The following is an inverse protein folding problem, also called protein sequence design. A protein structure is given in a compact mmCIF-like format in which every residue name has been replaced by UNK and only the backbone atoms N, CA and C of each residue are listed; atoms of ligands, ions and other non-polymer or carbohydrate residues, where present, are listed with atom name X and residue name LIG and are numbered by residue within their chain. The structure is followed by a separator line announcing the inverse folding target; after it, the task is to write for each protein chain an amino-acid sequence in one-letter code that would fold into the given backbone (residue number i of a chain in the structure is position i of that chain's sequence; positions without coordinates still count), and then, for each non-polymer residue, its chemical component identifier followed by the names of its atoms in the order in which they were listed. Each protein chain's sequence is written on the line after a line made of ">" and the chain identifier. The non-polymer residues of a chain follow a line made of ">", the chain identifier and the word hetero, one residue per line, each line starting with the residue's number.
data_IF_885033481188
#
_entry.id   IF_885033481188
#
_cell.length_a   1.000
_cell.length_b   1.000
_cell.length_c   1.000
_cell.angle_alpha   90.00
_cell.angle_beta   90.00
_cell.angle_gamma   90.00
#
_symmetry.space_group_name_H-M   'P 1'
#
loop_
_entity.id
_entity.type
_entity.pdbx_description
1 polymer ?
#
# COMPACT_ATOMS: atom_id res chain seq x y z
N UNK A 1 -5.99 -4.83 -2.16
CA UNK A 1 -7.50 -3.98 -1.58
C UNK A 1 -6.99 -3.20 -0.48
N UNK A 2 -7.20 -1.70 -0.67
CA UNK A 2 -6.20 -1.00 0.29
C UNK A 2 -7.31 -0.93 1.98
N UNK A 3 -6.47 -0.93 3.39
CA UNK A 3 -7.57 -1.15 4.50
C UNK A 3 -9.18 0.04 4.46
N UNK A 4 -8.89 0.79 3.73
CA UNK A 4 -10.28 1.67 3.47
C UNK A 4 -11.17 0.94 2.56
N UNK A 5 -10.92 0.41 1.73
CA UNK A 5 -12.06 -0.45 0.85
C UNK A 5 -12.19 -1.68 1.90
N UNK A 6 -11.68 -2.24 2.84
CA UNK A 6 -11.68 -3.45 3.81
C UNK A 6 -12.74 -3.04 4.93
N UNK A 7 -12.35 -1.63 5.13
CA UNK A 7 -13.54 -1.36 6.44
C UNK A 7 -15.09 -0.77 5.72
N UNK A 8 -15.29 -0.20 4.18
CA UNK A 8 -16.20 0.19 3.76
C UNK A 8 -17.28 -1.44 3.27
N UNK A 9 -16.22 -2.20 3.28
CA UNK A 9 -17.32 -3.45 2.73
C UNK A 9 -17.33 -4.18 4.20
N UNK A 10 -16.71 -3.56 5.09
CA UNK A 10 -17.28 -4.62 6.73
C UNK A 10 -18.52 -3.70 6.99
N UNK A 11 -18.49 -2.38 6.87
CA UNK A 11 -19.83 -1.40 7.39
C UNK A 11 -21.21 -1.95 6.49
N UNK A 12 -20.63 -2.00 4.97
CA UNK A 12 -21.83 -2.54 4.16
C UNK A 12 -22.18 -3.96 4.33
N UNK A 13 -21.56 -4.86 4.32
CA UNK A 13 -21.49 -6.05 4.45
C UNK A 13 -22.52 -6.17 6.01
N UNK A 14 -21.30 -5.76 7.41
CA UNK A 14 -22.52 -5.25 8.71
C UNK A 14 -24.08 -5.08 8.62
N UNK A 15 -23.88 -4.12 7.82
CA UNK A 15 -25.53 -3.27 7.88
C UNK A 15 -26.87 -4.10 7.12
N UNK A 16 -25.91 -5.46 5.91
CA UNK A 16 -26.98 -5.71 5.23
C UNK A 16 -27.51 -6.91 5.74
N UNK A 17 -26.33 -7.57 6.20
CA UNK A 17 -26.76 -8.82 7.48
C UNK A 17 -27.48 -8.69 8.66
N UNK A 18 -27.65 -6.98 9.49
CA UNK A 18 -28.71 -6.52 10.31
C UNK A 18 -29.80 -6.28 9.64
N UNK A 19 -29.93 -5.39 8.74
CA UNK A 19 -31.37 -4.92 7.66
C UNK A 19 -31.88 -6.92 6.91
N UNK A 20 -31.25 -7.38 6.61
CA UNK A 20 -31.60 -8.46 6.34
C UNK A 20 -32.18 -9.59 7.60
N UNK A 21 -31.38 -9.70 8.83
CA UNK A 21 -32.30 -10.46 10.21
C UNK A 21 -33.38 -9.96 10.40
N UNK A 22 -33.37 -8.40 10.22
CA UNK A 22 -33.93 -7.91 11.13
C UNK A 22 -35.74 -8.14 10.23
N UNK A 23 -35.10 -7.88 9.20
CA UNK A 23 -36.38 -7.52 8.25
C UNK A 23 -37.10 -8.80 8.06
N UNK A 24 -36.13 -10.03 7.72
CA UNK A 24 -36.57 -11.33 7.75
C UNK A 24 -37.39 -12.23 9.25
N UNK A 25 -37.12 -11.53 10.34
CA UNK A 25 -37.32 -11.28 11.56
C UNK A 25 -39.13 -10.96 11.72
N UNK A 26 -38.93 -9.54 11.33
CA UNK A 26 -40.13 -8.67 10.81
C UNK A 26 -41.26 -9.54 10.54
N UNK A 27 -41.00 -9.87 8.87
CA UNK A 27 -42.04 -10.43 8.01
C UNK A 27 -42.24 -11.81 8.62
N UNK A 28 -41.22 -12.63 9.23
CA UNK A 28 -41.69 -14.03 9.80
C UNK A 28 -43.20 -13.52 10.99
N UNK A 29 -42.98 -12.47 11.89
CA UNK A 29 -43.26 -12.71 13.18
C UNK A 29 -44.95 -11.95 12.68
N UNK A 30 -44.84 -10.92 11.58
CA UNK A 30 -46.15 -10.43 11.18
C UNK A 30 -46.96 -10.99 10.35
N UNK A 31 -46.61 -11.89 9.62
CA UNK A 31 -47.06 -13.05 9.06
C UNK A 31 -47.73 -14.13 10.17
N UNK A 32 -46.67 -14.54 10.61
CA UNK A 32 -47.51 -15.79 11.81
C UNK A 32 -48.73 -14.69 12.32
N UNK A 33 -48.33 -13.58 12.55
CA UNK A 33 -49.71 -12.95 13.68
C UNK A 33 -50.89 -12.88 12.93
N UNK A 34 -50.56 -11.83 11.57
CA UNK A 34 -51.57 -12.00 10.73
C UNK A 34 -52.53 -12.93 10.37
N UNK A 35 -52.21 -14.23 10.24
CA UNK A 35 -52.04 -15.79 9.64
C UNK A 35 -53.27 -16.19 11.25
N UNK A 36 -52.66 -16.14 11.69
CA UNK A 36 -53.76 -16.52 13.24
C UNK A 36 -54.62 -15.62 13.48
N UNK A 37 -54.64 -14.18 13.46
CA UNK A 37 -56.05 -13.32 13.56
C UNK A 37 -56.66 -14.06 12.43
N UNK A 38 -56.52 -14.25 11.31
CA UNK A 38 -57.51 -14.72 10.49
C UNK A 38 -58.23 -15.50 10.46
N UNK A 39 -57.32 -16.88 11.08
CA UNK A 39 -58.08 -18.19 10.84
C UNK A 39 -58.67 -17.76 12.21
N UNK A 40 -58.35 -17.37 13.22
CA UNK A 40 -59.42 -17.61 14.25
C UNK A 40 -60.67 -16.33 14.22
N UNK A 41 -61.10 -15.33 13.81
CA UNK A 41 -61.65 -14.95 12.67
C UNK A 41 -62.61 -15.29 11.99
N UNK A 42 -62.13 -15.98 11.15
CA UNK A 42 -62.64 -16.95 10.16
C UNK A 42 -63.73 -18.22 11.37
N UNK A 43 -63.05 -18.74 11.89
CA UNK A 43 -63.43 -19.68 12.81
C UNK A 43 -64.60 -19.14 13.48
N UNK A 44 -64.64 -17.83 14.06
CA UNK A 44 -66.05 -16.90 14.90
C UNK A 44 -66.77 -16.36 14.38
N UNK A 45 -66.63 -16.43 12.74
CA UNK A 45 -67.62 -16.09 11.79
C UNK A 45 -68.46 -17.08 11.32
N UNK A 46 -67.58 -17.96 11.09
CA UNK A 46 -67.98 -19.47 10.40
C UNK A 46 -69.22 -20.08 11.80
N UNK A 47 -68.49 -20.08 13.13
CA UNK A 47 -70.20 -20.75 13.91
C UNK A 47 -71.00 -19.87 14.35
N UNK A 48 -70.77 -18.27 14.10
CA UNK A 48 -71.42 -17.41 14.31
C UNK A 48 -72.77 -17.60 12.81
N UNK A 49 -72.44 -17.40 12.02
CA UNK A 49 -73.16 -17.83 11.16
C UNK A 49 -74.18 -19.04 10.66
N UNK A 50 -73.39 -20.51 10.85
CA UNK A 50 -74.07 -21.53 11.59
C UNK A 50 -74.86 -21.48 11.92
N UNK A 51 -74.79 -20.93 13.54
CA UNK A 51 -76.46 -20.53 14.92
C UNK A 51 -76.95 -20.04 14.20
N UNK A 52 -76.81 -19.17 13.07
CA UNK A 52 -77.78 -17.96 12.56
C UNK A 52 -78.93 -19.08 11.49
N UNK A 53 -77.96 -19.46 10.49
CA UNK A 53 -78.13 -20.53 9.77
C UNK A 53 -79.63 -21.49 10.37
N UNK A 54 -78.57 -22.02 11.35
CA UNK A 54 -79.76 -23.06 12.15
C UNK A 54 -81.14 -22.60 12.35
N UNK A 55 -80.82 -21.28 13.03
CA UNK A 55 -81.97 -20.64 13.88
C UNK A 55 -83.10 -20.59 12.66
N UNK A 56 -83.08 -19.74 11.72
CA UNK A 56 -83.66 -19.39 10.57
C UNK A 56 -84.30 -20.81 10.19
N UNK A 57 -83.24 -21.95 9.94
CA UNK A 57 -83.93 -22.78 9.35
C UNK A 57 -84.66 -23.77 10.07
N UNK A 58 -84.85 -23.46 11.52
CA UNK A 58 -85.63 -24.14 12.63
C UNK A 58 -86.76 -23.52 12.73
N UNK A 59 -87.08 -22.00 12.36
CA UNK A 59 -88.26 -21.09 12.51
C UNK A 59 -89.18 -21.07 11.79
N UNK A 60 -88.42 -21.96 10.52
CA UNK A 60 -89.44 -21.72 8.98
C UNK A 60 -89.09 -20.86 8.01
N UNK A 61 -87.89 -19.82 8.38
CA UNK A 61 -87.66 -18.57 7.81
C UNK A 61 -87.07 -18.84 6.42
N UNK A 62 -87.04 -19.78 6.07
CA UNK A 62 -86.56 -20.15 4.72
C UNK A 62 -87.67 -19.84 3.68
N UNK A 63 -86.71 -18.27 2.89
CA UNK A 63 -87.02 -17.71 1.72
C UNK A 63 -87.61 -18.62 0.50
N UNK A 64 -88.75 -18.40 -0.05
CA UNK A 64 -89.29 -19.10 -1.04
C UNK A 64 -88.49 -19.16 -2.39
N UNK A 65 -87.55 -18.71 -2.20
CA UNK A 65 -86.21 -18.49 -2.87
C UNK A 65 -84.98 -19.97 -2.83
N UNK A 66 -85.50 -20.28 -1.55
CA UNK A 66 -84.66 -21.52 -1.18
C UNK A 66 -83.16 -20.96 -0.62
N UNK A 67 -82.09 -21.99 0.27
CA UNK A 67 -80.54 -22.49 1.10
C UNK A 67 -79.84 -21.02 0.17
N UNK A 68 -79.89 -21.21 -1.24
CA UNK A 68 -78.96 -20.20 -1.82
C UNK A 68 -78.92 -18.70 -1.56
N UNK A 69 -80.18 -18.11 -1.55
CA UNK A 69 -80.46 -17.02 -1.25
C UNK A 69 -80.76 -16.35 0.11
N UNK A 70 -80.63 -17.62 1.21
CA UNK A 70 -80.75 -17.59 2.72
C UNK A 70 -79.14 -17.57 2.54
N UNK A 71 -78.06 -18.06 2.48
CA UNK A 71 -76.79 -18.29 2.45
C UNK A 71 -76.27 -16.80 1.93
N UNK A 72 -76.50 -16.47 0.79
CA UNK A 72 -76.11 -14.52 0.36
C UNK A 72 -76.34 -13.85 1.21
N UNK A 73 -77.72 -14.17 1.75
CA UNK A 73 -78.24 -12.85 3.13
C UNK A 73 -77.11 -13.08 4.34
N UNK A 74 -76.10 -13.99 4.98
CA UNK A 74 -75.32 -14.03 5.44
C UNK A 74 -73.82 -13.80 5.33
N UNK A 75 -73.63 -13.81 4.00
CA UNK A 75 -72.42 -13.43 3.27
C UNK A 75 -72.42 -11.63 2.90
N UNK A 76 -73.75 -10.97 3.12
CA UNK A 76 -74.25 -9.51 2.43
C UNK A 76 -72.89 -8.51 3.68
N UNK A 77 -71.65 -8.10 2.84
CA UNK A 77 -70.79 -7.22 3.76
C UNK A 77 -69.81 -8.21 4.57
N UNK A 78 -69.60 -9.27 4.20
CA UNK A 78 -68.45 -10.19 4.18
C UNK A 78 -67.45 -10.86 3.34
N UNK A 79 -66.23 -11.08 2.96
CA UNK A 79 -65.22 -11.32 2.05
C UNK A 79 -65.38 -12.64 2.12
N UNK A 80 -66.39 -13.63 2.76
CA UNK A 80 -66.66 -15.07 3.03
C UNK A 80 -67.67 -15.23 1.45
N UNK A 81 -67.40 -16.56 0.92
CA UNK A 81 -68.31 -17.35 0.24
C UNK A 81 -69.27 -18.96 0.86
N UNK A 82 -70.26 -18.90 1.73
CA UNK A 82 -70.93 -19.70 2.62
C UNK A 82 -71.69 -20.80 1.38
N UNK A 83 -71.31 -22.35 1.34
CA UNK A 83 -71.45 -22.87 0.86
C UNK A 83 -72.21 -24.17 2.13
N UNK A 84 -73.36 -24.94 2.12
CA UNK A 84 -74.35 -25.40 2.71
C UNK A 84 -74.46 -27.28 1.92
N UNK A 85 -74.13 -27.88 2.48
CA UNK A 85 -74.07 -29.18 2.11
C UNK A 85 -75.47 -29.86 3.09
N UNK A 86 -76.95 -29.81 2.28
CA UNK A 86 -77.63 -31.12 2.85
C UNK A 86 -78.04 -32.34 2.24
N UNK A 87 -78.38 -33.07 2.83
CA UNK A 87 -78.91 -34.29 2.25
C UNK A 87 -77.84 -34.74 0.75
N UNK A 88 -76.90 -34.19 0.66
CA UNK A 88 -75.71 -34.42 -0.49
C UNK A 88 -75.39 -33.59 -1.63
N UNK A 89 -76.85 -32.49 -1.34
CA UNK A 89 -76.85 -31.51 -2.17
C UNK A 89 -76.13 -30.31 -1.69
N UNK A 90 -75.06 -29.75 -2.87
CA UNK A 90 -74.55 -28.26 -2.22
C UNK A 90 -75.17 -27.06 -2.77
N UNK A 91 -75.80 -26.33 -1.79
CA UNK A 91 -76.04 -25.08 -1.70
C UNK A 91 -74.52 -24.28 -1.72
N UNK A 92 -74.71 -22.85 -2.41
CA UNK A 92 -73.64 -21.91 -2.02
C UNK A 92 -74.23 -20.67 -2.32
N UNK A 93 -73.93 -19.45 -1.42
CA UNK A 93 -74.00 -18.09 -2.03
C UNK A 93 -73.48 -17.08 -2.90
N UNK A 94 -72.79 -18.03 -4.02
CA UNK A 94 -71.83 -17.54 -4.94
C UNK A 94 -72.08 -18.39 -5.81
N UNK A 95 -71.99 -17.95 -7.28
CA UNK A 95 -71.97 -18.78 -8.29
C UNK A 95 -70.65 -19.40 -8.46
N UNK A 96 -69.55 -18.24 -8.44
CA UNK A 96 -68.27 -18.51 -8.54
C UNK A 96 -67.39 -19.91 -7.36
N UNK A 97 -68.06 -19.94 -6.31
CA UNK A 97 -67.97 -21.13 -5.20
C UNK A 97 -69.24 -22.28 -5.95
N UNK A 98 -68.22 -23.66 -5.70
CA UNK A 98 -68.92 -24.77 -5.96
C UNK A 98 -68.45 -25.43 -4.63
N UNK A 99 -69.33 -27.50 -4.82
CA UNK A 99 -68.58 -28.43 -4.14
C UNK A 99 -67.44 -28.45 -4.11
N UNK A 100 -66.50 -28.20 -5.52
CA UNK A 100 -65.41 -28.54 -5.76
C UNK A 100 -64.15 -26.92 -5.31
N UNK A 101 -64.19 -26.14 -4.84
CA UNK A 101 -63.77 -25.07 -4.11
C UNK A 101 -63.51 -25.87 -2.82
N UNK A 102 -64.31 -26.83 -1.95
CA UNK A 102 -63.93 -27.00 -0.76
C UNK A 102 -62.73 -28.39 -1.02
N UNK A 103 -61.77 -28.36 -0.13
CA UNK A 103 -60.63 -29.70 -0.53
C UNK A 103 -61.47 -30.78 0.44
N UNK A 104 -61.10 -31.88 -0.37
CA UNK A 104 -62.03 -33.30 -0.05
C UNK A 104 -61.60 -33.61 1.12
N UNK A 105 -60.55 -33.39 1.65
CA UNK A 105 -60.24 -34.10 3.21
C UNK A 105 -61.15 -33.17 4.19
N UNK A 106 -60.80 -32.19 4.19
CA UNK A 106 -62.00 -30.94 5.13
C UNK A 106 -63.55 -31.17 4.80
N UNK A 107 -63.89 -31.65 3.93
CA UNK A 107 -64.89 -31.42 3.17
C UNK A 107 -65.51 -33.47 3.74
N UNK A 108 -64.77 -34.14 4.12
CA UNK A 108 -64.71 -35.48 4.48
C UNK A 108 -65.11 -35.63 6.19
N UNK A 109 -63.82 -34.88 6.61
CA UNK A 109 -63.95 -34.61 7.73
C UNK A 109 -65.32 -33.94 8.77
N UNK A 110 -65.90 -33.26 7.80
CA UNK A 110 -66.79 -32.13 8.68
C UNK A 110 -68.02 -32.89 8.09
N UNK A 111 -68.47 -33.56 7.28
CA UNK A 111 -69.75 -34.42 7.06
C UNK A 111 -69.60 -35.55 8.05
N UNK A 112 -68.08 -36.07 8.53
CA UNK A 112 -68.17 -36.71 9.59
C UNK A 112 -68.43 -36.54 10.98
N UNK A 113 -69.07 -35.35 11.15
CA UNK A 113 -68.99 -34.58 12.29
C UNK A 113 -68.02 -33.81 13.59
N UNK A 114 -67.22 -33.86 12.20
CA UNK A 114 -65.65 -32.94 13.17
C UNK A 114 -65.61 -31.57 12.60
N UNK A 115 -65.68 -30.73 14.05
CA UNK A 115 -65.34 -28.92 12.90
C UNK A 115 -63.79 -28.84 12.68
N UNK A 116 -63.73 -28.62 11.55
CA UNK A 116 -62.60 -28.49 10.82
C UNK A 116 -61.81 -27.33 9.81
N UNK A 117 -60.76 -27.05 9.60
CA UNK A 117 -60.43 -25.97 9.13
C UNK A 117 -59.23 -26.27 8.15
N UNK A 118 -59.34 -25.45 6.81
CA UNK A 118 -57.60 -25.70 6.31
C UNK A 118 -57.62 -24.28 5.42
N UNK A 119 -56.25 -24.21 5.06
CA UNK A 119 -55.27 -23.01 4.44
C UNK A 119 -55.49 -24.04 2.80
N UNK A 120 -55.58 -23.61 1.33
CA UNK A 120 -55.43 -24.03 0.57
C UNK A 120 -55.44 -23.14 -0.62
N UNK A 121 -55.41 -23.66 -1.54
CA UNK A 121 -55.20 -22.29 -2.80
C UNK A 121 -55.61 -23.21 -4.21
N UNK A 122 -56.43 -22.45 -4.69
CA UNK A 122 -57.42 -23.31 -5.56
C UNK A 122 -56.58 -22.79 -7.01
N UNK A 123 -56.76 -23.81 -7.79
CA UNK A 123 -55.60 -24.18 -9.05
C UNK A 123 -54.92 -23.74 -9.13
N UNK A 124 -53.90 -23.57 -10.54
CA UNK A 124 -52.37 -23.28 -10.49
C UNK A 124 -51.95 -22.08 -10.17
N UNK A 125 -52.78 -21.07 -10.10
CA UNK A 125 -52.50 -19.94 -10.02
C UNK A 125 -53.61 -19.17 -9.24
N UNK A 126 -54.20 -19.49 -8.28
CA UNK A 126 -55.48 -19.14 -7.22
C UNK A 126 -54.79 -18.78 -6.13
N UNK A 127 -55.84 -17.79 -5.57
CA UNK A 127 -55.66 -17.00 -4.85
C UNK A 127 -55.57 -17.69 -3.05
N UNK A 128 -54.75 -18.00 -2.57
CA UNK A 128 -54.75 -18.71 -1.12
C UNK A 128 -56.23 -18.61 -0.21
N UNK A 129 -57.16 -19.21 0.31
CA UNK A 129 -57.87 -19.34 0.93
C UNK A 129 -58.24 -19.92 2.49
N UNK A 130 -58.65 -19.94 3.50
CA UNK A 130 -59.10 -20.66 4.39
C UNK A 130 -60.48 -20.81 4.40
N UNK A 131 -60.86 -21.89 4.05
CA UNK A 131 -61.87 -23.34 4.61
C UNK A 131 -62.46 -23.04 5.63
N UNK A 132 -63.29 -22.71 6.52
CA UNK A 132 -63.69 -23.33 7.76
C UNK A 132 -65.20 -23.77 7.58
N UNK A 133 -65.40 -25.26 8.25
CA UNK A 133 -66.55 -25.94 8.03
C UNK A 133 -67.16 -26.76 9.68
N UNK A 134 -68.30 -26.60 9.71
CA UNK A 134 -68.85 -26.41 10.93
C UNK A 134 -70.34 -27.59 10.68
N UNK A 135 -69.99 -29.07 11.11
CA UNK A 135 -71.09 -30.18 11.08
C UNK A 135 -72.46 -29.35 11.88
N UNK A 136 -74.10 -29.41 11.06
CA UNK A 136 -74.83 -28.99 11.70
C UNK A 136 -75.90 -30.11 11.88
N UNK A 137 -75.91 -31.09 13.04
CA UNK A 137 -76.16 -32.44 13.07
C UNK A 137 -77.86 -32.74 12.89
N UNK A 138 -78.36 -31.50 13.85
CA UNK A 138 -79.85 -31.67 14.10
C UNK A 138 -80.52 -31.08 12.49
N UNK A 139 -80.23 -30.98 11.29
CA UNK A 139 -80.56 -31.00 10.17
C UNK A 139 -80.07 -31.53 9.10
N UNK A 140 -78.87 -32.70 9.37
CA UNK A 140 -77.99 -33.46 8.77
C UNK A 140 -76.97 -32.58 7.32
N UNK A 141 -76.76 -31.74 8.05
CA UNK A 141 -75.71 -30.87 6.98
C UNK A 141 -74.57 -30.26 7.64
N UNK A 142 -73.62 -29.83 6.55
CA UNK A 142 -72.61 -29.34 6.68
C UNK A 142 -71.91 -28.11 6.49
N UNK A 143 -72.23 -26.77 7.17
CA UNK A 143 -71.69 -25.32 6.27
C UNK A 143 -70.38 -25.62 6.44
N UNK A 144 -69.96 -24.49 5.49
CA UNK A 144 -68.10 -24.20 5.12
C UNK A 144 -68.62 -22.78 4.67
N UNK A 145 -67.61 -21.69 5.42
CA UNK A 145 -67.42 -20.64 5.12
C UNK A 145 -66.03 -20.76 4.14
N UNK A 146 -65.58 -20.38 3.06
CA UNK A 146 -64.32 -19.83 2.40
C UNK A 146 -64.19 -18.39 2.40
N UNK A 147 -62.93 -18.09 3.23
CA UNK A 147 -62.66 -16.46 3.04
C UNK A 147 -60.84 -16.28 2.07
N UNK A 148 -61.34 -15.43 1.31
CA UNK A 148 -60.28 -14.68 1.09
C UNK A 148 -59.16 -14.54 1.49
N UNK A 149 -57.74 -14.93 1.21
CA UNK A 149 -56.93 -14.53 1.97
C UNK A 149 -55.69 -13.05 0.98
N UNK A 150 -56.59 -13.26 -0.09
CA UNK A 150 -55.97 -11.73 -1.33
C UNK A 150 -55.60 -10.30 -0.56
N UNK A 151 -56.15 -9.81 0.31
CA UNK A 151 -55.94 -8.80 1.17
C UNK A 151 -54.62 -9.11 1.89
N UNK A 152 -54.22 -10.04 2.47
CA UNK A 152 -53.14 -10.36 3.18
C UNK A 152 -51.90 -10.45 2.50
N UNK A 153 -51.76 -11.13 1.61
CA UNK A 153 -51.21 -11.08 0.19
C UNK A 153 -50.53 -10.23 -0.16
N UNK A 154 -51.43 -8.89 -0.21
CA UNK A 154 -51.45 -7.38 -0.74
C UNK A 154 -50.37 -6.43 0.64
N UNK A 155 -50.92 -6.68 1.72
CA UNK A 155 -50.10 -6.39 2.80
C UNK A 155 -48.88 -6.76 3.16
N UNK A 156 -48.42 -8.12 3.29
CA UNK A 156 -47.47 -8.57 2.95
C UNK A 156 -46.29 -8.10 2.44
N UNK A 157 -46.85 -7.93 0.65
CA UNK A 157 -46.06 -7.34 -0.28
C UNK A 157 -45.96 -6.11 -0.12
N UNK A 158 -46.45 -5.36 0.34
CA UNK A 158 -46.45 -3.94 0.81
C UNK A 158 -45.14 -3.95 1.58
N UNK A 159 -45.38 -5.03 2.79
CA UNK A 159 -44.15 -5.11 3.67
C UNK A 159 -43.18 -5.72 3.56
N UNK A 160 -42.95 -6.45 2.71
CA UNK A 160 -41.63 -6.87 1.88
C UNK A 160 -40.99 -5.91 1.49
N UNK A 161 -41.95 -4.99 0.56
CA UNK A 161 -41.26 -3.87 -0.45
C UNK A 161 -40.93 -2.87 0.36
N UNK A 162 -41.13 -2.44 1.39
CA UNK A 162 -40.63 -1.83 2.12
C UNK A 162 -39.18 -2.32 3.22
N UNK A 163 -39.66 -3.05 3.55
CA UNK A 163 -38.43 -3.98 4.35
C UNK A 163 -37.21 -4.00 2.89
N UNK A 164 -37.44 -4.39 1.66
CA UNK A 164 -36.59 -4.84 0.75
C UNK A 164 -35.76 -3.13 0.67
N UNK A 165 -36.66 -2.26 0.25
CA UNK A 165 -36.46 -0.89 0.05
C UNK A 165 -35.15 -0.40 1.35
N UNK A 166 -35.62 -0.37 2.50
CA UNK A 166 -35.39 0.35 3.55
C UNK A 166 -33.87 -0.66 3.79
N UNK A 167 -34.07 -1.93 3.78
CA UNK A 167 -32.29 -2.88 3.55
C UNK A 167 -31.21 -2.47 2.73
N UNK A 168 -31.95 -1.86 1.74
CA UNK A 168 -31.01 -1.22 0.43
C UNK A 168 -30.36 -0.02 1.09
N UNK A 169 -31.57 0.82 1.51
CA UNK A 169 -31.06 2.06 2.03
C UNK A 169 -29.71 2.31 3.41
N UNK A 170 -30.45 1.20 4.38
CA UNK A 170 -29.49 1.18 5.68
C UNK A 170 -28.07 0.77 4.84
N UNK A 171 -28.15 0.04 4.06
CA UNK A 171 -26.94 -1.08 3.41
C UNK A 171 -25.98 -0.13 2.61
N UNK A 172 -26.65 1.32 1.98
CA UNK A 172 -26.27 1.82 1.38
C UNK A 172 -25.35 3.20 2.12
N UNK A 173 -26.09 3.50 3.64
CA UNK A 173 -25.74 4.45 4.22
C UNK A 173 -24.68 4.19 5.76
N UNK A 174 -24.66 2.59 5.69
CA UNK A 174 -23.48 1.56 6.33
C UNK A 174 -22.17 1.69 5.24
N UNK A 175 -22.16 1.77 4.31
CA UNK A 175 -21.26 1.62 3.22
C UNK A 175 -20.76 3.22 3.57
N UNK A 176 -21.49 3.99 3.26
CA UNK A 176 -20.97 5.50 2.91
C UNK A 176 -20.43 6.03 4.30
N UNK A 177 -20.71 5.74 5.29
CA UNK A 177 -20.57 6.48 6.90
C UNK A 177 -18.80 4.88 6.85
N UNK A 178 -19.06 4.05 6.54
CA UNK A 178 -17.75 3.16 6.20
C UNK A 178 -16.62 4.15 5.72
N UNK A 179 -16.96 4.38 4.41
CA UNK A 179 -16.07 5.04 3.66
C UNK A 179 -15.44 6.41 4.42
N UNK A 180 -16.63 7.51 4.91
CA UNK A 180 -16.33 8.19 5.99
C UNK A 180 -15.55 8.56 6.55
N UNK A 181 -15.67 7.20 7.54
CA UNK A 181 -14.97 7.21 9.14
C UNK A 181 -13.10 6.25 8.33
N UNK A 182 -13.30 5.87 7.17
CA UNK A 182 -12.38 5.10 6.47
C UNK A 182 -11.23 6.42 6.50
N UNK A 183 -11.68 7.40 5.46
CA UNK A 183 -11.14 8.18 4.72
C UNK A 183 -10.61 9.27 6.57
N UNK A 184 -11.25 9.53 6.99
CA UNK A 184 -11.09 10.53 8.37
C UNK A 184 -10.08 9.88 8.65
N UNK A 185 -9.88 9.08 9.51
CA UNK A 185 -9.36 7.92 9.95
C UNK A 185 -7.68 7.63 9.44
N UNK A 186 -7.57 7.56 8.24
CA UNK A 186 -6.75 6.81 7.53
C UNK A 186 -5.89 7.82 6.67
N UNK A 187 -6.22 9.05 6.67
CA UNK A 187 -5.49 10.26 6.11
C UNK A 187 -4.57 10.71 7.06
N UNK A 188 -4.23 10.56 8.03
CA UNK A 188 -2.90 11.17 9.06
C UNK A 188 -1.81 10.26 9.03
N UNK A 189 -2.52 8.73 8.99
CA UNK A 189 -1.35 7.64 8.67
C UNK A 189 -0.48 7.67 7.41
N UNK A 190 -1.36 8.01 6.70
CA UNK A 190 -1.07 8.19 4.89
C UNK A 190 0.08 9.26 4.68
N UNK A 191 -0.16 10.29 6.15
CA UNK A 191 0.83 11.38 6.02
C UNK A 191 1.93 11.40 6.59
N UNK A 192 1.88 10.67 7.84
CA UNK A 192 3.15 10.53 8.49
C UNK A 192 3.68 9.05 7.49
N UNK A 193 3.10 8.50 7.06
CA UNK A 193 3.86 7.57 5.80
C UNK A 193 4.76 8.30 4.89
N UNK A 194 4.13 9.30 4.44
CA UNK A 194 4.78 9.79 3.12
C UNK A 194 5.96 10.61 3.57
N UNK A 195 5.73 11.26 4.83
CA UNK A 195 7.30 12.26 5.74
C UNK A 195 7.67 11.17 5.89
N UNK A 196 7.57 10.24 6.08
CA UNK A 196 8.49 8.93 6.81
C UNK A 196 9.54 8.82 5.53
N UNK A 197 8.61 8.55 4.25
CA UNK A 197 9.86 8.36 3.17
C UNK A 197 10.57 9.42 2.70
N UNK A 198 10.18 10.78 2.66
CA UNK A 198 10.42 11.70 2.24
C UNK A 198 11.76 12.16 3.21
N UNK A 199 11.81 11.37 4.52
CA UNK A 199 12.90 12.28 5.60
C UNK A 199 14.11 11.26 5.39
N UNK A 200 13.57 9.44 4.51
CA UNK A 200 14.70 8.48 4.49
C UNK A 200 15.38 8.96 3.31
N UNK A 201 14.10 9.57 2.48
CA UNK A 201 15.02 10.33 1.16
C UNK A 201 16.19 11.45 1.06
N UNK A 202 15.90 11.74 2.30
CA UNK A 202 16.82 13.04 2.95
C UNK A 202 16.09 14.48 3.18
N UNK A 203 14.94 14.65 2.79
CA UNK A 203 13.61 15.74 2.96
C UNK A 203 13.53 16.53 4.53
N UNK A 204 15.00 16.33 5.11
CA UNK A 204 14.89 16.34 6.58
C UNK A 204 13.79 17.12 7.55
N UNK A 205 13.71 18.33 6.23
CA UNK A 205 12.56 19.64 6.28
C UNK A 205 11.07 19.67 6.53
N UNK A 206 10.52 18.64 6.20
CA UNK A 206 9.70 17.96 6.41
C UNK A 206 8.77 17.90 7.77
N UNK A 207 7.62 18.26 7.82
CA UNK A 207 6.97 17.88 8.87
C UNK A 207 5.37 18.07 8.51
N UNK A 208 4.89 17.38 9.85
CA UNK A 208 3.58 16.90 9.40
C UNK A 208 3.19 18.24 9.95
N UNK A 209 1.53 18.64 9.90
CA UNK A 209 0.80 19.39 10.38
C UNK A 209 0.39 19.53 11.30
N UNK A 210 0.39 20.58 12.60
CA UNK A 210 -0.01 20.64 13.82
C UNK A 210 -1.53 20.50 13.84
N UNK A 211 -2.17 21.06 13.03
CA UNK A 211 -3.91 21.60 13.39
C UNK A 211 -4.35 20.49 13.15
N UNK A 212 -4.52 19.50 13.95
CA UNK A 212 -5.30 18.16 14.37
C UNK A 212 -6.01 18.71 15.26
N UNK A 213 -7.94 18.04 14.99
CA UNK A 213 -8.83 18.31 16.68
C UNK A 213 -8.84 17.11 16.90
N UNK A 214 -8.19 16.40 17.18
CA UNK A 214 -7.80 15.07 17.72
C UNK A 214 -6.88 14.90 18.54
N UNK A 215 -6.82 14.90 19.71
CA UNK A 215 -5.89 14.51 20.61
C UNK A 215 -5.13 13.32 20.73
N UNK A 216 -5.09 12.10 19.73
CA UNK A 216 -4.11 11.46 19.61
C UNK A 216 -3.45 11.06 18.80
N UNK A 217 -4.25 12.55 17.21
CA UNK A 217 -3.08 12.49 16.08
C UNK A 217 -2.72 13.75 16.59
N UNK A 218 -2.33 14.70 17.50
CA UNK A 218 -1.69 15.65 18.03
C UNK A 218 -0.62 15.06 18.84
N UNK A 219 -0.86 14.48 19.65
CA UNK A 219 0.11 13.42 20.01
C UNK A 219 0.93 12.57 19.05
N UNK A 220 0.89 12.24 18.09
CA UNK A 220 1.62 11.44 16.86
C UNK A 220 2.36 12.62 16.03
N UNK A 221 1.80 13.46 15.94
CA UNK A 221 2.37 14.80 14.70
C UNK A 221 3.73 15.24 15.83
N UNK A 222 3.17 15.73 17.29
CA UNK A 222 4.41 16.27 18.25
C UNK A 222 5.33 15.47 17.93
N UNK A 223 5.29 14.19 18.54
CA UNK A 223 6.43 13.10 18.63
C UNK A 223 6.89 12.84 17.83
N UNK A 224 6.22 12.75 16.06
CA UNK A 224 6.55 12.80 15.06
C UNK A 224 7.90 13.60 14.63
N UNK A 225 7.52 15.17 14.60
CA UNK A 225 7.68 16.18 14.71
C UNK A 225 9.54 16.52 15.70
N UNK A 226 8.89 16.14 16.91
CA UNK A 226 10.47 15.88 17.86
C UNK A 226 11.61 14.58 17.23
N UNK A 227 10.89 14.03 17.04
CA UNK A 227 11.72 12.84 16.43
C UNK A 227 12.70 13.37 15.07
N UNK A 228 12.00 14.02 14.30
CA UNK A 228 13.19 14.78 13.28
C UNK A 228 13.46 15.58 13.46
N UNK A 229 13.00 16.33 14.73
CA UNK A 229 14.37 17.58 14.71
C UNK A 229 15.52 16.98 15.94
N UNK A 230 15.55 16.16 16.31
CA UNK A 230 16.32 15.30 17.12
C UNK A 230 17.24 14.67 16.15
N UNK A 231 16.80 14.20 15.07
CA UNK A 231 17.68 13.76 13.87
C UNK A 231 18.52 14.88 13.06
N UNK A 232 17.66 15.97 13.12
CA UNK A 232 18.45 17.18 12.26
C UNK A 232 19.19 17.87 13.47
N UNK A 233 18.95 18.15 14.57
CA UNK A 233 20.12 18.53 15.57
C UNK A 233 21.48 17.42 15.86
N UNK A 234 21.07 16.26 15.57
CA UNK A 234 21.95 15.38 15.58
C UNK A 234 22.70 15.31 14.36
N UNK A 235 22.73 15.38 13.23
CA UNK A 235 23.00 15.41 12.14
C UNK A 235 24.11 16.50 11.68
N UNK A 236 24.07 18.46 12.22
CA UNK A 236 23.94 19.18 12.21
C UNK A 236 25.37 19.23 13.11
N UNK A 237 24.92 18.80 14.89
CA UNK A 237 26.70 18.87 15.72
C UNK A 237 27.20 17.37 15.11
N UNK A 238 27.60 16.71 14.34
CA UNK A 238 28.23 15.92 14.09
C UNK A 238 28.47 16.24 12.94
N UNK A 239 28.42 17.43 11.90
CA UNK A 239 28.69 18.11 11.16
C UNK A 239 30.05 19.04 11.37
N UNK A 240 29.05 19.59 12.52
CA UNK A 240 30.05 20.90 13.76
C UNK A 240 31.73 19.98 14.30
N UNK A 241 30.93 18.82 14.30
CA UNK A 241 32.51 18.46 14.92
C UNK A 241 33.45 18.08 14.32
N UNK A 242 33.11 17.35 13.22
CA UNK A 242 33.84 17.16 12.13
C UNK A 242 34.61 18.27 11.30
N UNK A 243 34.08 19.56 11.38
CA UNK A 243 34.50 20.97 10.83
C UNK A 243 35.45 21.24 12.33
N UNK A 244 34.98 21.42 13.33
CA UNK A 244 36.33 21.87 14.17
C UNK A 244 37.58 20.43 14.48
N UNK A 245 37.17 19.21 14.30
CA UNK A 245 38.08 18.49 14.52
C UNK A 245 39.19 18.43 13.13
N UNK A 246 38.59 18.58 12.12
CA UNK A 246 39.24 18.81 10.85
C UNK A 246 40.30 20.54 10.73
N UNK A 247 39.50 21.35 11.63
CA UNK A 247 40.69 22.39 11.95
C UNK A 247 41.66 22.49 12.98
N UNK A 248 41.33 21.75 14.31
CA UNK A 248 42.23 21.70 15.23
C UNK A 248 43.20 20.34 14.95
N UNK A 249 43.25 19.23 13.78
CA UNK A 249 44.33 18.84 13.68
C UNK A 249 45.03 19.02 12.71
N UNK A 250 44.59 19.92 11.70
CA UNK A 250 45.43 20.72 10.14
C UNK A 250 46.56 21.50 10.78
N UNK A 251 46.11 22.50 11.86
CA UNK A 251 46.81 23.06 12.56
C UNK A 251 47.97 22.45 13.80
N UNK A 252 48.38 21.91 13.83
CA UNK A 252 49.39 20.86 14.95
C UNK A 252 50.53 20.38 13.23
N UNK A 253 49.59 19.69 12.62
CA UNK A 253 50.30 18.92 11.40
C UNK A 253 51.09 19.56 10.52
N UNK A 254 50.64 20.78 10.11
CA UNK A 254 51.41 21.90 9.38
C UNK A 254 52.59 22.61 10.39
N UNK A 255 52.48 22.75 11.83
CA UNK A 255 53.28 23.26 12.49
C UNK A 255 54.69 22.15 12.50
N UNK A 256 54.05 20.66 12.61
CA UNK A 256 54.92 19.70 12.79
C UNK A 256 55.10 19.64 11.12
N UNK A 257 54.96 19.22 10.02
CA UNK A 257 55.53 19.50 8.58
C UNK A 257 56.55 20.96 8.21
N UNK A 258 56.40 21.68 9.00
CA UNK A 258 57.33 23.24 9.03
C UNK A 258 58.27 22.83 9.86
N UNK A 259 58.21 22.32 10.62
CA UNK A 259 59.53 22.19 11.24
C UNK A 259 60.57 21.29 11.02
N UNK A 260 59.64 19.99 10.24
CA UNK A 260 60.68 18.85 9.46
C UNK A 260 61.34 19.86 8.33
N UNK A 261 60.75 20.48 7.33
CA UNK A 261 61.12 21.01 6.18
C UNK A 261 62.22 21.65 6.57
N UNK A 262 62.32 22.84 7.75
CA UNK A 262 63.25 23.16 8.64
C UNK A 262 64.57 22.32 8.60
N UNK A 263 64.41 20.98 8.87
CA UNK A 263 65.48 20.11 9.65
C UNK A 263 65.58 19.22 8.03
N UNK A 264 65.09 19.27 7.13
CA UNK A 264 65.08 18.80 5.79
C UNK A 264 66.45 19.40 5.45
N UNK A 265 66.22 21.10 5.02
CA UNK A 265 67.33 21.53 4.59
C UNK A 265 68.52 21.49 5.06
N UNK A 266 68.92 20.89 6.26
CA UNK A 266 70.20 20.77 7.01
C UNK A 266 71.11 19.19 7.01
N UNK A 267 69.83 18.97 6.24
CA UNK A 267 70.18 17.04 5.99
C UNK A 267 71.11 16.70 5.73
N UNK A 268 72.49 16.86 4.98
CA UNK A 268 73.45 16.70 4.31
C UNK A 268 74.71 16.89 5.58
N UNK A 269 74.09 17.61 6.77
CA UNK A 269 75.12 17.85 7.74
C UNK A 269 74.68 17.02 9.03
N UNK A 270 73.97 16.24 8.85
CA UNK A 270 73.47 15.22 10.13
C UNK A 270 74.47 13.94 9.81
N UNK A 271 74.24 13.05 10.62
CA UNK A 271 74.97 11.51 10.60
C UNK A 271 73.80 10.78 9.95
N UNK A 272 74.48 10.27 8.80
CA UNK A 272 73.61 9.21 8.03
C UNK A 272 72.66 8.32 8.94
N UNK A 273 72.51 8.03 10.29
CA UNK A 273 71.40 7.12 11.06
C UNK A 273 70.28 8.61 11.15
N UNK A 274 70.92 9.70 11.51
CA UNK A 274 69.81 11.38 11.58
C UNK A 274 69.07 10.98 10.25
N UNK A 275 69.83 11.30 9.21
CA UNK A 275 69.55 11.36 7.65
C UNK A 275 68.36 10.96 7.49
N UNK A 276 68.52 9.44 7.46
CA UNK A 276 67.74 8.21 7.50
C UNK A 276 65.96 8.30 8.04
N UNK A 277 66.39 8.61 9.37
CA UNK A 277 65.69 8.57 10.11
C UNK A 277 64.49 10.02 10.32
N UNK A 278 65.22 10.93 9.62
CA UNK A 278 64.24 12.25 9.61
C UNK A 278 63.61 11.96 8.38
N UNK A 279 64.22 11.25 7.20
CA UNK A 279 63.54 11.13 5.77
C UNK A 279 62.02 10.28 6.02
N UNK A 280 62.35 8.87 7.06
CA UNK A 280 61.48 8.12 7.63
C UNK A 280 60.18 8.73 8.52
N UNK A 281 60.87 9.53 9.45
CA UNK A 281 59.40 10.69 9.95
C UNK A 281 58.94 11.77 9.00
N UNK A 282 59.53 12.28 8.07
CA UNK A 282 58.89 12.90 7.05
C UNK A 282 57.73 12.21 5.93
N UNK A 283 58.41 10.86 5.19
CA UNK A 283 57.29 10.08 4.73
C UNK A 283 56.42 9.70 5.28
N UNK A 284 56.22 9.21 6.72
CA UNK A 284 55.12 9.29 8.19
C UNK A 284 54.30 10.64 8.17
N UNK A 285 55.14 11.70 8.46
CA UNK A 285 54.08 12.62 8.45
C UNK A 285 52.81 13.07 7.22
N UNK A 286 53.88 12.95 6.19
CA UNK A 286 53.14 13.17 4.85
C UNK A 286 52.11 12.25 4.71
N UNK A 287 52.28 11.05 5.27
CA UNK A 287 50.53 9.88 5.09
C UNK A 287 50.11 10.30 6.25
N UNK A 288 50.43 10.35 7.24
CA UNK A 288 49.09 10.97 8.36
C UNK A 288 48.56 12.52 8.03
N UNK A 289 49.10 13.33 7.47
CA UNK A 289 48.07 14.43 6.80
C UNK A 289 47.39 13.72 5.89
N UNK A 290 47.58 13.62 5.05
CA UNK A 290 46.69 12.83 3.71
C UNK A 290 46.02 11.95 4.43
N UNK A 291 46.10 10.89 5.13
CA UNK A 291 44.96 10.16 5.76
C UNK A 291 44.26 11.03 7.00
N UNK A 292 44.63 11.80 7.63
CA UNK A 292 43.49 12.63 8.54
C UNK A 292 42.96 13.56 7.44
N UNK A 293 43.36 14.21 6.32
CA UNK A 293 42.82 14.97 5.10
C UNK A 293 41.50 14.26 4.49
N UNK A 294 41.81 13.11 4.28
CA UNK A 294 40.95 11.88 3.24
C UNK A 294 39.68 11.54 4.23
N UNK A 295 40.24 11.33 5.65
CA UNK A 295 39.50 11.05 6.63
C UNK A 295 37.86 12.06 7.07
N UNK A 296 38.62 12.79 7.33
CA UNK A 296 37.91 14.23 7.36
C UNK A 296 37.20 15.02 6.50
N UNK A 297 37.45 14.34 4.97
CA UNK A 297 36.90 14.48 3.40
C UNK A 297 35.67 13.78 3.72
N UNK A 298 35.92 12.62 3.40
CA UNK A 298 34.49 11.45 3.97
C UNK A 298 33.64 11.53 5.06
N UNK A 299 33.93 12.18 5.87
CA UNK A 299 33.08 12.17 7.14
C UNK A 299 32.37 13.03 7.35
N UNK A 300 32.93 14.72 6.23
CA UNK A 300 32.50 15.69 5.93
C UNK A 300 31.10 15.57 4.94
N UNK A 301 31.17 14.66 3.63
CA UNK A 301 30.51 14.03 3.27
C UNK A 301 29.23 12.89 3.89
N UNK A 302 29.52 11.86 4.49
CA UNK A 302 28.38 11.45 5.59
C UNK A 302 27.81 12.38 6.20
N UNK A 303 28.04 13.57 6.65
CA UNK A 303 27.61 14.22 7.53
C UNK A 303 26.36 15.31 6.78
N UNK A 304 26.44 15.18 5.32
CA UNK A 304 25.38 15.75 3.74
C UNK A 304 25.76 17.54 4.33
N UNK A 305 27.47 17.83 4.93
CA UNK A 305 27.62 19.21 5.10
C UNK A 305 28.32 19.84 3.93
N UNK A 306 28.12 19.17 2.72
CA UNK A 306 29.05 19.48 1.16
C UNK A 306 28.09 20.06 0.58
N UNK A 307 27.94 21.16 0.19
CA UNK A 307 27.48 21.59 -0.72
C UNK A 307 28.70 20.91 -2.18
N UNK A 308 27.10 20.69 -3.05
CA UNK A 308 27.67 19.80 -4.58
C UNK A 308 27.23 20.97 -5.54
N UNK A 309 28.35 21.37 -6.10
CA UNK A 309 28.12 22.38 -7.19
C UNK A 309 28.16 21.44 -8.50
N UNK A 310 27.12 21.15 -9.22
CA UNK A 310 26.91 20.47 -10.02
C UNK A 310 27.02 21.10 -11.90
N UNK A 311 28.46 20.98 -12.12
CA UNK A 311 28.01 22.02 -13.42
C UNK A 311 28.26 20.76 -14.84
N UNK A 312 27.25 21.64 -15.94
CA UNK A 312 27.14 20.68 -16.85
C UNK A 312 28.14 20.97 -17.78
N UNK A 313 28.81 19.61 -17.89
CA UNK A 313 30.58 19.53 -18.35
C UNK A 313 30.39 18.41 -19.59
N UNK A 314 31.36 18.78 -20.52
CA UNK A 314 31.10 17.97 -21.94
C UNK A 314 32.16 16.40 -21.66
N UNK A 315 32.00 15.65 -21.42
CA UNK A 315 32.54 13.94 -21.28
C UNK A 315 34.03 14.37 -21.43
N UNK A 316 34.15 14.40 -22.92
CA UNK A 316 35.47 14.04 -23.56
C UNK A 316 36.37 15.25 -22.71
N UNK A 317 36.04 16.73 -22.90
CA UNK A 317 37.02 17.16 -22.34
C UNK A 317 37.26 16.85 -20.80
N UNK A 318 36.20 17.01 -19.76
CA UNK A 318 36.44 16.86 -18.50
C UNK A 318 37.49 15.22 -18.50
N UNK A 319 37.26 14.16 -19.10
CA UNK A 319 38.12 13.13 -18.85
C UNK A 319 39.83 13.32 -19.18
N UNK A 320 39.78 13.88 -20.05
CA UNK A 320 41.41 14.15 -20.62
C UNK A 320 41.95 15.08 -19.55
N UNK A 321 41.50 16.51 -19.17
CA UNK A 321 41.76 17.35 -18.16
C UNK A 321 42.05 16.43 -17.00
N UNK A 322 41.08 15.46 -16.26
CA UNK A 322 41.28 15.21 -15.36
C UNK A 322 42.67 14.16 -15.54
N UNK A 323 42.34 13.36 -16.57
CA UNK A 323 44.00 12.51 -16.68
C UNK A 323 45.16 13.29 -16.72
N UNK A 324 45.18 14.10 -17.54
CA UNK A 324 46.51 15.49 -17.50
C UNK A 324 46.43 15.63 -15.94
N UNK A 325 45.94 15.78 -15.15
CA UNK A 325 46.07 16.20 -13.92
C UNK A 325 46.26 15.21 -12.99
N UNK A 326 45.72 13.89 -12.72
CA UNK A 326 46.20 13.14 -12.15
C UNK A 326 47.83 12.31 -12.55
N UNK A 327 48.00 12.20 -13.67
CA UNK A 327 49.33 12.15 -14.14
C UNK A 327 50.35 13.03 -13.49
N UNK A 328 50.44 14.17 -13.62
CA UNK A 328 50.75 15.44 -13.11
C UNK A 328 51.35 15.18 -11.59
N UNK A 329 50.41 14.51 -11.10
CA UNK A 329 50.36 14.25 -9.52
C UNK A 329 51.25 13.37 -9.43
N UNK A 330 51.13 12.07 -10.26
CA UNK A 330 52.23 11.06 -10.37
C UNK A 330 53.70 11.26 -10.25
N UNK A 331 54.11 12.14 -10.58
CA UNK A 331 55.36 13.20 -10.77
C UNK A 331 56.43 12.52 -11.96
N UNK A 332 57.54 12.86 -12.11
CA UNK A 332 58.38 12.82 -13.62
C UNK A 332 58.51 11.19 -13.34
N UNK A 333 58.30 10.50 -14.81
CA UNK A 333 58.21 9.22 -15.14
C UNK A 333 56.95 7.88 -15.14
N UNK A 334 56.24 8.88 -14.54
CA UNK A 334 54.40 7.86 -15.01
C UNK A 334 53.88 8.06 -15.89
N UNK A 335 53.67 6.87 -16.82
CA UNK A 335 53.23 6.92 -18.08
C UNK A 335 51.76 6.61 -18.62
N UNK A 336 51.27 8.07 -19.18
CA UNK A 336 50.29 8.44 -19.67
C UNK A 336 49.41 7.59 -20.24
N UNK A 337 48.17 6.74 -19.40
CA UNK A 337 47.26 5.80 -19.83
C UNK A 337 46.91 6.24 -21.52
N UNK A 338 46.28 4.99 -22.36
CA UNK A 338 45.45 5.59 -23.57
C UNK A 338 44.08 5.62 -23.19
N UNK A 339 44.07 6.72 -23.26
CA UNK A 339 42.27 7.40 -23.34
C UNK A 339 41.60 6.92 -24.59
N UNK A 340 40.79 6.04 -24.18
CA UNK A 340 39.58 5.85 -25.69
C UNK A 340 38.44 6.01 -25.35
N UNK A 341 38.08 7.01 -25.95
CA UNK A 341 36.25 8.01 -25.89
C UNK A 341 35.57 7.63 -27.37
N UNK A 342 34.63 6.21 -26.96
CA UNK A 342 33.18 5.99 -28.10
C UNK A 342 33.31 7.54 -28.53
N UNK A 343 33.05 7.49 -30.23
CA UNK A 343 32.63 8.65 -30.30
C UNK A 343 30.76 8.98 -30.19
N UNK A 344 30.12 8.03 -29.78
CA UNK A 344 28.73 8.87 -29.15
C UNK A 344 28.67 9.43 -27.89
N UNK A 345 29.87 9.35 -27.06
CA UNK A 345 29.77 10.09 -25.66
C UNK A 345 31.07 10.91 -25.72
N UNK A 346 31.57 11.56 -26.73
CA UNK A 346 32.65 12.19 -26.36
C UNK A 346 32.00 13.53 -26.54
N UNK A 347 30.51 13.68 -26.85
CA UNK A 347 30.20 15.36 -27.11
C UNK A 347 29.01 15.06 -25.88
N UNK A 348 28.84 14.09 -24.99
CA UNK A 348 27.60 13.91 -23.89
C UNK A 348 28.09 14.75 -23.18
N UNK A 349 26.91 15.14 -22.16
CA UNK A 349 27.44 15.85 -21.07
C UNK A 349 26.43 15.62 -19.85
N UNK A 350 27.19 15.66 -18.78
CA UNK A 350 27.16 15.35 -17.74
C UNK A 350 26.96 16.26 -16.64
N UNK A 351 26.24 15.96 -15.40
CA UNK A 351 26.14 17.10 -14.33
C UNK A 351 27.45 16.58 -13.26
N UNK A 352 28.55 17.21 -13.18
CA UNK A 352 29.52 16.40 -12.02
C UNK A 352 30.41 17.90 -11.50
N UNK A 353 30.77 17.52 -10.23
CA UNK A 353 31.50 18.65 -9.63
C UNK A 353 33.09 18.30 -10.21
N UNK A 354 33.22 19.18 -11.20
CA UNK A 354 35.10 19.21 -11.04
C UNK A 354 36.10 18.87 -10.56
N UNK A 355 36.13 19.24 -9.57
CA UNK A 355 37.21 18.99 -8.63
C UNK A 355 36.84 18.02 -8.05
N UNK A 356 35.97 17.43 -7.76
CA UNK A 356 35.46 15.71 -7.37
C UNK A 356 36.00 15.04 -7.96
N UNK A 357 35.37 15.09 -9.04
CA UNK A 357 35.93 14.21 -10.14
C UNK A 357 37.52 14.44 -10.42
N UNK A 358 37.52 15.39 -10.84
CA UNK A 358 39.64 15.00 -10.59
C UNK A 358 40.38 14.44 -9.34
N UNK A 359 39.47 14.61 -8.15
CA UNK A 359 40.21 13.86 -7.20
C UNK A 359 40.19 12.13 -7.85
N UNK A 360 38.70 12.01 -8.02
CA UNK A 360 38.16 10.62 -8.20
C UNK A 360 39.47 9.98 -9.17
N UNK A 361 39.30 10.67 -10.28
CA UNK A 361 40.33 10.31 -11.07
C UNK A 361 41.82 10.30 -10.78
N UNK A 362 41.95 11.09 -9.97
CA UNK A 362 43.42 11.00 -9.00
C UNK A 362 43.58 9.67 -8.22
N UNK A 363 42.75 9.44 -7.67
CA UNK A 363 42.86 8.19 -6.78
C UNK A 363 42.58 7.15 -7.35
N UNK A 364 41.87 7.19 -8.69
CA UNK A 364 41.98 5.86 -9.53
C UNK A 364 43.65 5.57 -9.80
N UNK A 365 44.34 6.49 -10.50
CA UNK A 365 45.55 6.53 -11.54
C UNK A 365 46.45 6.18 -10.18
N UNK A 366 46.44 6.74 -9.36
CA UNK A 366 47.05 6.43 -7.66
C UNK A 366 47.04 4.99 -7.21
N UNK A 367 46.08 4.77 -7.71
CA UNK A 367 46.04 3.02 -7.06
C UNK A 367 46.37 2.25 -8.24
N UNK A 368 46.43 2.88 -9.33
CA UNK A 368 46.79 1.79 -10.40
C UNK A 368 48.25 1.95 -10.38
N UNK A 369 49.32 3.31 -9.97
CA UNK A 369 50.55 3.08 -9.89
C UNK A 369 51.11 2.48 -8.98
N UNK A 370 49.82 2.56 -7.40
CA UNK A 370 50.92 1.93 -6.45
C UNK A 370 50.79 0.19 -6.38
N UNK A 371 49.74 -0.45 -7.09
CA UNK A 371 49.19 -1.44 -6.97
C UNK A 371 49.37 -2.24 -8.09
N UNK A 372 49.10 -1.55 -9.56
CA UNK A 372 49.04 -2.44 -11.04
C UNK A 372 50.27 -2.30 -11.87
N UNK A 373 51.03 -1.44 -11.51
CA UNK A 373 52.11 -0.75 -11.93
C UNK A 373 52.02 0.11 -13.54
N UNK A 374 51.29 0.99 -12.70
CA UNK A 374 50.17 2.66 -13.79
C UNK A 374 49.17 1.54 -14.23
N UNK A 375 48.25 2.63 -14.80
CA UNK A 375 47.36 2.54 -15.52
C UNK A 375 47.86 2.39 -17.01
N UNK A 376 46.94 1.24 -17.79
CA UNK A 376 47.60 1.11 -18.76
C UNK A 376 46.40 1.64 -19.98
N UNK A 377 45.28 1.71 -19.26
CA UNK A 377 43.74 2.02 -20.80
C UNK A 377 43.00 2.69 -19.71
N UNK A 378 42.54 3.73 -20.37
CA UNK A 378 40.91 4.69 -19.31
C UNK A 378 39.80 4.21 -21.08
N UNK A 379 39.17 3.47 -20.94
CA UNK A 379 37.66 3.57 -21.37
C UNK A 379 36.60 4.59 -21.57
N UNK A 380 35.85 4.91 -22.12
CA UNK A 380 34.78 5.82 -22.23
C UNK A 380 33.79 5.13 -23.05
N UNK A 381 32.73 4.86 -22.16
CA UNK A 381 31.41 4.01 -23.07
C UNK A 381 30.07 4.69 -22.59
N UNK A 382 29.35 4.81 -23.81
CA UNK A 382 27.85 4.67 -23.50
C UNK A 382 27.16 3.47 -23.04
N UNK A 383 26.21 3.87 -21.64
CA UNK A 383 25.08 2.41 -21.69
C UNK A 383 24.21 2.76 -21.00
N UNK A 384 22.74 2.01 -21.57
CA UNK A 384 21.98 2.04 -20.90
C UNK A 384 21.43 1.46 -19.79
N UNK A 385 21.13 1.79 -18.39
CA UNK A 385 20.68 1.50 -17.35
C UNK A 385 19.50 0.72 -17.53
N UNK A 386 19.20 -0.47 -17.95
CA UNK A 386 17.62 -1.20 -17.42
C UNK A 386 16.38 -0.68 -17.29
N UNK A 387 16.06 0.62 -17.47
CA UNK A 387 15.07 1.16 -17.81
C UNK A 387 14.84 2.20 -18.81
N UNK A 388 14.17 1.59 -20.17
CA UNK A 388 14.38 2.44 -21.43
C UNK A 388 14.03 4.03 -21.07
N UNK A 389 15.44 4.73 -21.69
CA UNK A 389 15.74 6.01 -22.03
C UNK A 389 16.87 6.68 -20.67
N UNK A 390 16.97 5.67 -19.44
CA UNK A 390 18.06 6.41 -18.63
C UNK A 390 19.66 5.50 -19.80
N UNK A 391 20.49 6.79 -19.82
CA UNK A 391 21.95 6.35 -20.38
C UNK A 391 22.70 7.01 -18.94
N UNK A 392 23.97 6.07 -18.56
CA UNK A 392 24.91 6.24 -18.22
C UNK A 392 26.39 6.43 -18.91
N UNK A 393 27.07 6.80 -18.30
CA UNK A 393 28.35 7.21 -19.13
C UNK A 393 29.93 6.42 -18.13
N UNK A 394 30.15 5.25 -18.97
CA UNK A 394 30.91 4.38 -17.52
C UNK A 394 32.49 4.66 -18.08
N UNK A 395 32.96 5.31 -17.25
CA UNK A 395 34.35 5.36 -17.44
C UNK A 395 35.38 4.40 -16.58
N UNK A 396 36.20 3.63 -17.35
CA UNK A 396 37.11 2.68 -16.54
C UNK A 396 38.34 2.92 -16.39
N UNK A 397 39.87 2.61 -15.24
CA UNK A 397 40.72 2.76 -15.17
C UNK A 397 41.05 1.07 -15.20
N UNK A 398 41.47 0.84 -15.93
CA UNK A 398 42.43 -0.73 -16.16
C UNK A 398 43.95 -0.51 -15.89
N UNK A 399 44.67 -1.44 -15.11
CA UNK A 399 46.08 -1.85 -14.72
C UNK A 399 46.02 -3.29 -15.17
N UNK A 400 47.57 -3.47 -15.44
CA UNK A 400 47.84 -4.84 -15.61
C UNK A 400 48.28 -5.55 -14.31
N UNK A 401 48.04 -5.02 -13.05
CA UNK A 401 48.76 -5.38 -11.45
C UNK A 401 48.20 -7.18 -11.25
N UNK A 402 48.04 -7.73 -10.30
CA UNK A 402 47.37 -8.91 -9.83
C UNK A 402 46.08 -9.03 -9.70
N UNK A 403 45.41 -8.03 -10.33
CA UNK A 403 43.96 -7.92 -10.01
C UNK A 403 43.09 -7.51 -8.82
N UNK A 404 42.05 -7.91 -8.66
CA UNK A 404 40.96 -7.82 -7.37
C UNK A 404 40.61 -9.50 -7.50
N UNK A 405 40.46 -9.97 -6.47
CA UNK A 405 39.65 -11.19 -5.63
C UNK A 405 37.84 -11.06 -6.08
N UNK A 406 37.15 -12.10 -6.60
CA UNK A 406 36.30 -11.70 -7.10
C UNK A 406 35.13 -11.27 -5.27
N UNK A 407 35.65 -11.98 -4.15
CA UNK A 407 35.05 -11.98 -3.14
C UNK A 407 35.56 -10.38 -2.13
N UNK A 408 36.81 -9.56 -2.56
CA UNK A 408 37.09 -8.31 -2.21
C UNK A 408 36.45 -7.27 -3.05
N UNK A 409 36.12 -7.42 -4.11
CA UNK A 409 35.61 -6.24 -5.21
C UNK A 409 34.62 -5.76 -4.27
N UNK A 410 33.90 -5.86 -3.82
CA UNK A 410 32.85 -4.66 -3.37
C UNK A 410 33.54 -4.54 -1.69
N UNK A 411 34.79 -4.80 -1.01
CA UNK A 411 35.21 -4.66 0.35
C UNK A 411 36.27 -3.65 -0.07
N UNK A 412 36.57 -3.56 -1.93
CA UNK A 412 38.29 -2.77 -1.78
C UNK A 412 37.33 -1.18 -1.22
N UNK A 413 36.38 -0.64 -1.43
CA UNK A 413 35.79 0.05 -1.63
C UNK A 413 35.63 1.28 0.19
N UNK A 414 35.42 -0.23 1.04
CA UNK A 414 35.42 -0.05 2.44
C UNK A 414 36.25 0.64 3.27
N UNK A 415 36.24 1.71 4.38
CA UNK A 415 37.56 2.36 4.78
C UNK A 415 38.18 1.29 5.48
N UNK A 416 39.34 2.09 5.26
CA UNK A 416 41.11 1.54 5.65
C UNK A 416 41.00 -0.06 4.80
N UNK A 417 40.41 -0.56 4.53
CA UNK A 417 40.11 -1.84 4.01
C UNK A 417 41.95 -2.05 2.77
N UNK A 418 42.46 -3.24 2.84
CA UNK A 418 43.63 -3.45 2.06
C UNK A 418 43.71 -4.60 1.58
N UNK A 419 43.51 -5.06 0.31
CA UNK A 419 43.37 -6.29 -0.07
C UNK A 419 44.61 -7.33 0.18
N UNK A 420 44.12 -8.59 0.08
CA UNK A 420 45.12 -9.48 0.32
C UNK A 420 46.75 -9.52 -0.41
N UNK A 421 46.25 -8.77 -1.80
CA UNK A 421 47.27 -8.73 -2.84
C UNK A 421 48.24 -7.43 -2.28
N UNK A 422 47.63 -6.67 -1.56
CA UNK A 422 48.96 -5.28 -1.25
C UNK A 422 50.02 -5.50 -0.45
N UNK A 423 50.32 -7.00 0.00
CA UNK A 423 51.18 -7.12 1.11
C UNK A 423 52.14 -7.54 0.19
N UNK A 424 52.03 -7.98 -1.23
CA UNK A 424 53.38 -8.49 -2.07
C UNK A 424 54.47 -7.40 -3.25
N UNK A 425 53.78 -6.38 -3.40
CA UNK A 425 54.46 -5.53 -4.41
C UNK A 425 54.53 -4.14 -3.78
N UNK A 426 53.45 -3.74 -2.75
CA UNK A 426 53.29 -2.82 -2.37
C UNK A 426 54.39 -1.91 -1.35
N UNK A 427 54.76 -0.44 -1.34
CA UNK A 427 55.56 0.00 0.02
C UNK A 427 54.76 0.42 0.72
N UNK A 428 53.96 -0.07 0.89
CA UNK A 428 53.05 -0.03 1.72
C UNK A 428 51.89 1.66 2.28
N UNK A 429 52.31 2.50 1.65
CA UNK A 429 51.95 3.58 1.69
C UNK A 429 51.07 4.31 1.20
N UNK A 430 49.76 3.09 1.00
CA UNK A 430 48.19 3.25 0.98
C UNK A 430 47.63 3.42 2.42
N UNK A 431 46.94 4.21 2.42
CA UNK A 431 46.05 4.81 3.63
C UNK A 431 44.97 3.72 3.18
N UNK A 432 44.11 3.22 2.43
CA UNK A 432 43.15 2.68 2.42
C UNK A 432 42.01 3.48 2.44
N UNK A 433 41.80 4.41 1.87
CA UNK A 433 41.34 5.51 2.17
C UNK A 433 40.62 6.10 0.48
N UNK A 434 41.65 5.76 -0.40
CA UNK A 434 41.52 6.39 -1.71
C UNK A 434 40.00 6.26 -2.37
N UNK A 435 40.09 4.66 -2.73
CA UNK A 435 39.17 3.87 -2.89
C UNK A 435 37.52 4.18 -2.53
N UNK A 436 37.47 4.30 -1.16
CA UNK A 436 36.54 5.09 -0.27
C UNK A 436 35.68 6.23 -0.68
N UNK A 437 36.96 7.10 -1.36
CA UNK A 437 36.55 8.48 -0.96
C UNK A 437 36.33 8.57 -2.65
N UNK A 438 36.42 7.76 -3.61
CA UNK A 438 35.88 7.32 -4.94
C UNK A 438 34.44 7.61 -5.15
N UNK A 439 34.27 6.58 -4.17
CA UNK A 439 32.54 5.79 -3.86
C UNK A 439 31.79 7.01 -3.63
N UNK A 440 32.15 7.70 -2.39
CA UNK A 440 31.83 8.93 -1.88
C UNK A 440 31.76 9.95 -2.52
N UNK A 441 32.26 10.07 -3.07
CA UNK A 441 32.40 11.16 -4.59
C UNK A 441 31.73 10.87 -5.80
N UNK A 442 31.37 9.74 -6.01
CA UNK A 442 30.50 9.37 -7.17
C UNK A 442 29.19 9.73 -6.61
N UNK A 443 28.76 9.14 -4.98
CA UNK A 443 27.63 9.11 -4.48
C UNK A 443 26.87 10.41 -4.27
N UNK A 444 28.00 11.59 -4.15
CA UNK A 444 27.30 12.58 -4.26
C UNK A 444 27.30 13.58 -5.41
N UNK A 445 27.58 13.04 -6.46
CA UNK A 445 27.60 12.98 -8.06
C UNK A 445 26.75 12.06 -8.26
N UNK A 446 25.25 11.74 -7.58
CA UNK A 446 24.66 10.54 -8.41
C UNK A 446 24.97 9.76 -9.34
N UNK A 447 26.75 9.09 -8.88
CA UNK A 447 26.65 8.09 -9.87
C UNK A 447 27.32 7.01 -9.18
N UNK A 448 28.11 5.96 -9.65
CA UNK A 448 28.16 4.49 -9.12
C UNK A 448 29.72 4.45 -9.26
N UNK A 449 30.34 3.40 -8.66
CA UNK A 449 31.84 2.81 -8.25
C UNK A 449 31.93 1.52 -8.36
N UNK A 450 32.43 0.63 -9.01
CA UNK A 450 32.55 -0.64 -8.86
C UNK A 450 33.90 -1.24 -9.18
N UNK A 451 34.68 -2.37 -9.02
CA UNK A 451 35.78 -3.07 -9.23
C UNK A 451 35.25 -4.63 -9.96
N UNK A 452 35.94 -4.26 -11.10
CA UNK A 452 36.00 -5.76 -12.39
C UNK A 452 37.30 -6.45 -12.64
N UNK A 453 37.59 -7.35 -13.26
CA UNK A 453 38.85 -8.07 -13.77
C UNK A 453 38.91 -7.31 -14.84
N UNK A 454 40.38 -6.83 -15.39
CA UNK A 454 40.52 -6.32 -17.02
C UNK A 454 40.77 -7.99 -17.51
N UNK A 455 40.58 -7.48 -18.89
CA UNK A 455 40.53 -8.50 -19.88
C UNK A 455 42.34 -9.30 -19.69
N UNK A 456 43.23 -8.00 -19.49
CA UNK A 456 44.30 -8.81 -18.65
C UNK A 456 44.97 -9.57 -17.57
N UNK A 457 43.87 -9.43 -17.01
CA UNK A 457 44.73 -9.89 -15.75
C UNK A 457 44.38 -9.19 -14.41
N UNK A 458 44.76 -7.87 -14.55
CA UNK A 458 44.45 -6.84 -14.04
C UNK A 458 43.06 -6.30 -13.24
N UNK A 459 43.31 -5.35 -12.73
CA UNK A 459 42.14 -4.54 -12.07
C UNK A 459 41.68 -3.69 -12.91
N UNK A 460 40.07 -3.33 -12.84
CA UNK A 460 39.61 -2.46 -14.06
C UNK A 460 38.77 -1.30 -12.78
N UNK A 461 38.59 -0.79 -12.77
CA UNK A 461 38.13 0.56 -11.77
C UNK A 461 37.18 1.38 -12.73
N UNK A 462 35.33 0.62 -12.45
CA UNK A 462 34.58 1.87 -13.45
C UNK A 462 34.13 2.61 -12.35
N UNK A 463 33.96 3.99 -13.04
CA UNK A 463 32.47 4.34 -12.39
C UNK A 463 31.71 4.75 -13.52
N UNK A 464 30.50 5.17 -12.73
CA UNK A 464 29.59 5.31 -13.87
C UNK A 464 28.84 6.90 -13.44
N UNK A 465 28.62 8.01 -14.48
CA UNK A 465 27.65 8.99 -14.08
C UNK A 465 26.57 8.93 -15.14
N UNK A 466 25.40 9.46 -14.73
CA UNK A 466 24.29 9.46 -15.28
C UNK A 466 24.01 10.75 -16.36
N UNK A 467 23.66 10.38 -17.60
CA UNK A 467 24.07 11.65 -18.79
C UNK A 467 22.65 12.31 -18.52
N UNK A 468 22.84 13.85 -18.55
CA UNK A 468 22.06 15.04 -18.50
C UNK A 468 21.21 14.84 -19.74
N UNK A 469 20.01 14.40 -19.75
CA UNK A 469 19.06 14.45 -21.09
C UNK A 469 18.34 16.05 -20.93
N UNK A 470 18.49 16.16 -22.60
CA UNK A 470 18.22 18.01 -22.65
C UNK A 470 16.68 18.23 -22.58
N UNK A 471 15.84 17.42 -22.17
CA UNK A 471 14.26 17.93 -21.59
C UNK A 471 14.49 17.90 -19.80
N UNK A 472 15.56 17.89 -19.25
CA UNK A 472 15.46 17.86 -17.39
C UNK A 472 16.11 18.78 -16.81
N UNK A 473 16.60 19.90 -17.83
CA UNK A 473 17.22 21.28 -17.56
C UNK A 473 16.14 22.04 -16.22
N UNK A 474 15.09 21.55 -15.77
CA UNK A 474 13.94 22.01 -14.65
C UNK A 474 14.49 21.81 -13.05
N UNK A 475 15.38 20.86 -12.68
CA UNK A 475 15.23 19.96 -11.57
C UNK A 475 16.64 20.09 -10.81
N UNK A 476 17.39 21.19 -10.70
CA UNK A 476 18.91 21.36 -10.75
C UNK A 476 18.68 22.46 -9.41
#
# INVERSE_FOLDING_TARGET
>A
VGIGARITAIFGLGALLLSFSMGGLSYFTTRHFLLAERESAAQTQTFANALTLLSKIEYGQTPKTGYAALLASLDAGSDSNSILIHQGVAYSSSISTSKSSIPARLRAEVVGGTVAMQTYVTGSHGQPQIAVGVPIPSIHAAYFEVFSLSDLGHTLGVLEGTLVVAGVVTTVLGAALGRFASRRLLRPLTAVSRAAVAIAGGQLDTRLPSETTDPDLEGLTTSFNAMVDQIQSRIEREARFNSDVSHELRSPLTTLAASLEVLERDLAELPPRAQRALQLLGEDLRRFQRMVGELLEISRADAGSTDVFLDEVNVGELVRRAVEAGVRTLGEGATAPQVHITPDVETAHVGVDKRRFERVMTNLLENAENYGGGAVSISVEGRENGAPGQRSIQIAVEDEGPGIDPSERTKVFERFYRGSASGRRGTGTGTGLGLALVAEHMRLMHGEAWAESSATGGARFVIALPVLDENDSSTW
#
